data_IF_498960211520
#
_entry.id   IF_498960211520
#
_cell.length_a   1.000
_cell.length_b   1.000
_cell.length_c   1.000
_cell.angle_alpha   90.00
_cell.angle_beta   90.00
_cell.angle_gamma   90.00
#
_symmetry.space_group_name_H-M   'P 1'
#
loop_
_entity.id
_entity.type
_entity.pdbx_description
1 polymer ?
#
# COMPACT_ATOMS: atom_id res chain seq x y z
N UNK A 1 -12.50 -0.75 -14.82
CA UNK A 1 -13.08 -0.51 -13.23
C UNK A 1 -11.81 -1.58 -12.87
N UNK A 2 -10.68 -0.80 -12.04
CA UNK A 2 -9.51 -1.75 -11.73
C UNK A 2 -9.54 -2.72 -10.51
N UNK A 3 -8.26 -3.14 -10.13
CA UNK A 3 -8.24 -4.35 -9.46
C UNK A 3 -8.48 -3.18 -8.13
N UNK A 4 -9.32 -3.58 -6.88
CA UNK A 4 -9.64 -3.09 -5.64
C UNK A 4 -9.04 -2.70 -4.59
N UNK A 5 -7.24 -4.12 -5.21
CA UNK A 5 -6.33 -3.49 -3.78
C UNK A 5 -5.62 -2.59 -4.44
N UNK A 6 -5.76 -1.92 -5.56
CA UNK A 6 -4.68 -1.17 -5.89
C UNK A 6 -5.65 0.34 -6.01
N UNK A 7 -6.67 0.46 -5.94
CA UNK A 7 -7.56 1.43 -6.01
C UNK A 7 -7.26 2.37 -4.78
N UNK A 8 -7.66 4.02 -4.71
CA UNK A 8 -7.68 4.50 -3.85
C UNK A 8 -8.36 4.62 -2.96
N UNK A 9 -8.09 5.42 -1.74
CA UNK A 9 -9.10 5.42 -0.53
C UNK A 9 -10.78 6.22 -1.17
N UNK A 10 -10.49 7.35 -1.82
CA UNK A 10 -11.25 7.96 -2.20
C UNK A 10 -12.30 8.20 -3.76
N UNK A 11 -10.89 6.79 -4.16
CA UNK A 11 -11.97 6.20 -4.96
C UNK A 11 -13.28 4.82 -4.45
N UNK A 12 -12.21 4.53 -3.50
CA UNK A 12 -13.06 3.06 -2.95
C UNK A 12 -14.53 3.73 -2.21
N UNK A 13 -14.19 4.78 -1.69
CA UNK A 13 -15.55 5.39 -0.86
C UNK A 13 -16.18 6.25 -1.77
N UNK A 14 -16.00 6.27 -3.29
CA UNK A 14 -16.80 7.50 -4.34
C UNK A 14 -17.01 8.78 -3.78
N UNK A 15 -16.18 9.08 -3.17
CA UNK A 15 -15.82 10.85 -2.51
C UNK A 15 -15.42 11.55 -3.47
N UNK A 16 -14.19 10.56 -4.62
CA UNK A 16 -13.82 11.55 -5.77
C UNK A 16 -14.29 12.36 -6.82
N UNK A 17 -13.93 13.58 -6.73
CA UNK A 17 -13.94 14.35 -7.66
C UNK A 17 -13.86 13.44 -9.26
N UNK A 18 -14.25 13.61 -10.44
CA UNK A 18 -13.92 12.95 -11.74
C UNK A 18 -13.23 13.73 -12.54
N UNK A 19 -12.41 14.78 -11.73
CA UNK A 19 -11.60 15.42 -12.58
C UNK A 19 -10.21 15.25 -13.41
N UNK A 20 -9.57 15.68 -13.94
CA UNK A 20 -7.81 15.25 -14.11
C UNK A 20 -6.80 15.04 -13.05
N UNK A 21 -6.95 16.19 -12.23
CA UNK A 21 -5.78 16.32 -11.35
C UNK A 21 -6.18 15.07 -9.84
N UNK A 22 -7.45 14.97 -9.40
CA UNK A 22 -7.54 13.86 -9.00
C UNK A 22 -7.70 12.47 -9.50
N UNK A 23 -8.07 11.96 -11.06
CA UNK A 23 -7.77 10.83 -11.32
C UNK A 23 -6.09 11.15 -11.30
N UNK A 24 -5.18 11.89 -11.46
CA UNK A 24 -3.88 11.47 -11.56
C UNK A 24 -3.11 11.46 -9.61
N UNK A 25 -3.87 11.96 -8.81
CA UNK A 25 -3.68 11.77 -7.61
C UNK A 25 -3.84 9.95 -7.24
N UNK A 26 -4.90 9.38 -7.66
CA UNK A 26 -5.64 7.63 -7.88
C UNK A 26 -4.20 6.98 -8.49
N UNK A 27 -3.28 7.44 -9.82
CA UNK A 27 -2.40 7.00 -10.23
C UNK A 27 -1.20 6.56 -9.20
N UNK A 28 -1.28 8.43 -8.60
CA UNK A 28 0.23 8.08 -7.66
C UNK A 28 -0.06 7.07 -6.38
N UNK A 29 -1.22 7.13 -5.93
CA UNK A 29 -1.37 6.24 -5.14
C UNK A 29 -1.06 4.66 -5.44
N UNK A 30 -1.74 4.33 -6.47
CA UNK A 30 -1.85 3.35 -7.53
C UNK A 30 -0.07 2.99 -7.55
N UNK A 31 0.74 4.24 -8.08
CA UNK A 31 2.11 4.03 -8.20
C UNK A 31 2.95 3.81 -7.11
N UNK A 32 2.68 4.26 -5.67
CA UNK A 32 3.29 3.89 -3.72
C UNK A 32 3.15 1.91 -3.77
N UNK A 33 1.27 1.55 -4.11
CA UNK A 33 1.54 0.55 -3.76
C UNK A 33 2.07 -0.70 -4.90
N UNK A 34 2.32 -0.19 -6.11
CA UNK A 34 3.05 -1.40 -6.69
C UNK A 34 4.64 -0.99 -6.36
N UNK A 35 4.94 0.46 -6.83
CA UNK A 35 6.42 0.11 -6.12
C UNK A 35 6.49 -0.21 -4.44
N UNK A 36 5.76 -0.13 -3.26
CA UNK A 36 5.90 -1.04 -2.42
C UNK A 36 5.89 -2.60 -2.41
N UNK A 37 5.34 -3.15 -3.50
CA UNK A 37 5.34 -4.17 -3.71
C UNK A 37 6.73 -5.17 -4.59
N UNK A 38 7.46 -3.84 -5.19
CA UNK A 38 8.84 -4.55 -5.96
C UNK A 38 9.70 -4.60 -4.81
N UNK A 39 9.55 -3.34 -3.56
CA UNK A 39 10.54 -2.95 -2.55
C UNK A 39 10.33 -4.04 -1.94
N UNK A 40 9.10 -4.80 -1.21
CA UNK A 40 9.06 -6.00 -0.90
C UNK A 40 9.75 -7.10 -0.96
N UNK A 41 9.90 -7.27 -2.43
CA UNK A 41 10.49 -8.88 -2.95
C UNK A 41 12.29 -8.36 -3.23
N UNK A 42 12.67 -7.38 -3.07
CA UNK A 42 14.34 -6.69 -3.01
C UNK A 42 15.20 -7.41 -2.18
N UNK A 43 16.30 -7.88 -2.80
CA UNK A 43 17.42 -8.78 -2.16
C UNK A 43 18.57 -8.40 -2.23
N UNK A 44 19.05 -7.26 -0.82
CA UNK A 44 20.08 -7.18 -0.71
C UNK A 44 21.25 -7.64 -0.03
N UNK A 45 22.30 -7.66 -0.49
CA UNK A 45 23.39 -8.37 0.24
C UNK A 45 22.68 -9.33 1.55
N UNK A 46 21.96 -11.03 1.08
CA UNK A 46 21.80 -11.42 1.69
C UNK A 46 20.33 -11.37 2.57
N UNK A 47 20.38 -9.95 2.77
CA UNK A 47 19.20 -9.90 3.63
C UNK A 47 17.79 -9.99 2.90
N UNK A 48 16.83 -10.93 3.11
CA UNK A 48 15.62 -10.99 2.50
C UNK A 48 14.41 -10.04 3.36
N UNK A 49 14.25 -8.91 2.71
CA UNK A 49 12.81 -8.32 2.99
C UNK A 49 11.41 -8.90 2.70
N UNK A 50 11.48 -10.04 2.07
CA UNK A 50 9.77 -10.62 1.52
C UNK A 50 8.56 -10.59 2.57
N UNK A 51 9.15 -10.30 4.09
CA UNK A 51 7.86 -10.04 4.90
C UNK A 51 7.80 -8.86 5.25
N UNK A 52 7.78 -7.50 3.88
CA UNK A 52 7.02 -7.02 4.13
C UNK A 52 5.30 -6.95 4.09
N UNK A 53 4.53 -7.86 3.50
CA UNK A 53 3.63 -8.18 2.90
C UNK A 53 2.66 -8.82 4.05
N UNK A 54 3.02 -9.01 5.26
CA UNK A 54 1.97 -9.63 6.52
C UNK A 54 1.31 -8.82 6.72
N UNK A 55 1.15 -6.92 7.33
CA UNK A 55 0.33 -6.60 8.19
C UNK A 55 -1.30 -6.44 6.78
N UNK A 56 -1.51 -6.32 5.99
CA UNK A 56 -2.11 -6.19 4.74
C UNK A 56 -3.09 -7.46 4.89
N UNK A 57 -2.47 -8.81 4.49
CA UNK A 57 -2.49 -9.93 4.63
C UNK A 57 -3.02 -10.82 5.84
N UNK A 58 -2.45 -10.55 7.21
CA UNK A 58 -3.00 -10.67 8.42
C UNK A 58 -3.95 -9.52 8.72
N UNK A 59 -4.45 -8.93 8.81
CA UNK A 59 -5.56 -8.24 8.03
C UNK A 59 -7.04 -8.59 7.98
N UNK A 60 -6.25 -9.08 6.57
CA UNK A 60 -7.89 -9.78 5.52
C UNK A 60 -7.53 -11.16 6.41
N UNK A 61 -7.19 -11.71 6.77
CA UNK A 61 -7.32 -13.06 7.64
C UNK A 61 -8.14 -13.04 9.27
N UNK A 62 -7.25 -11.77 10.04
CA UNK A 62 -8.15 -11.29 11.17
C UNK A 62 -9.43 -11.30 11.09
N UNK A 63 -9.95 -10.55 9.49
CA UNK A 63 -11.59 -10.20 9.29
C UNK A 63 -12.09 -11.03 8.92
N UNK A 64 -11.43 -12.40 8.40
CA UNK A 64 -12.28 -13.36 7.53
C UNK A 64 -12.65 -13.00 6.01
N UNK A 65 -11.39 -12.04 5.19
CA UNK A 65 -11.75 -11.42 3.91
C UNK A 65 -11.39 -12.48 2.80
N UNK A 66 -11.38 -12.09 1.72
CA UNK A 66 -11.07 -12.60 0.41
C UNK A 66 -9.48 -12.00 0.21
N UNK A 67 -8.29 -13.08 0.50
CA UNK A 67 -6.87 -12.62 -0.04
C UNK A 67 -6.98 -12.29 -1.24
N UNK A 68 -7.52 -13.05 -2.28
CA UNK A 68 -6.86 -13.19 -3.59
C UNK A 68 -8.02 -12.33 -4.13
N UNK A 69 -8.95 -12.33 -4.28
CA UNK A 69 -9.96 -11.31 -4.81
C UNK A 69 -11.05 -10.35 -3.81
N UNK A 70 -10.54 -9.25 -3.39
CA UNK A 70 -11.47 -8.98 -2.78
C UNK A 70 -12.44 -7.82 -2.95
N UNK A 71 -13.49 -7.66 -2.75
CA UNK A 71 -14.18 -6.91 -3.25
C UNK A 71 -13.90 -5.21 -2.82
N UNK A 72 -14.85 -4.35 -3.59
CA UNK A 72 -14.77 -3.08 -3.06
C UNK A 72 -14.99 -2.38 -1.44
N UNK A 73 -16.30 -3.12 -0.72
CA UNK A 73 -16.31 -3.18 0.24
C UNK A 73 -15.04 -4.02 1.47
N UNK A 74 -14.89 -5.01 1.07
CA UNK A 74 -13.66 -5.29 1.74
C UNK A 74 -12.77 -4.42 1.53
N UNK A 75 -11.90 -4.26 0.71
CA UNK A 75 -11.09 -3.04 0.31
C UNK A 75 -11.39 -1.69 1.23
N UNK A 76 -12.18 -1.33 1.24
CA UNK A 76 -13.06 0.11 1.80
C UNK A 76 -12.89 0.05 3.31
N UNK A 77 -13.03 -1.58 4.16
CA UNK A 77 -13.19 -1.58 5.25
C UNK A 77 -11.63 -1.88 5.71
N UNK A 78 -10.81 -2.37 5.24
CA UNK A 78 -9.49 -2.65 5.38
C UNK A 78 -8.66 -0.99 5.59
N UNK A 79 -8.74 -0.15 4.41
CA UNK A 79 -8.20 0.78 4.67
C UNK A 79 -8.81 1.69 5.34
N UNK A 80 -9.74 1.90 5.69
CA UNK A 80 -10.48 3.04 7.10
C UNK A 80 -10.61 1.92 8.22
N UNK A 81 -9.87 0.87 8.75
CA UNK A 81 -10.19 0.48 9.61
C UNK A 81 -9.90 0.67 11.11
N UNK A 82 -8.07 1.96 10.82
CA UNK A 82 -7.90 2.64 11.44
C UNK A 82 -7.93 3.88 11.52
N UNK A 83 -7.60 5.05 12.27
CA UNK A 83 -7.80 6.57 12.35
C UNK A 83 -6.24 6.95 11.63
N UNK A 84 -5.15 6.10 11.53
CA UNK A 84 -4.29 6.23 10.55
C UNK A 84 -4.70 5.45 9.64
N UNK A 85 -5.06 5.37 8.59
CA UNK A 85 -5.84 4.83 6.86
C UNK A 85 -4.68 3.64 6.90
N UNK A 86 -5.44 2.39 7.32
CA UNK A 86 -4.09 1.23 6.98
C UNK A 86 -3.20 1.35 5.35
N UNK A 87 -1.91 0.98 5.54
CA UNK A 87 -1.00 1.41 4.68
C UNK A 87 0.00 -0.13 4.66
N UNK A 88 0.63 -0.02 3.80
CA UNK A 88 0.81 -1.42 3.42
C UNK A 88 2.72 -1.18 4.22
N UNK A 89 2.73 -2.10 4.85
CA UNK A 89 4.19 -1.94 6.30
C UNK A 89 5.50 -1.66 5.47
N UNK A 90 6.32 -0.86 6.03
CA UNK A 90 7.77 -0.62 5.29
C UNK A 90 8.33 -1.68 6.24
N UNK A 91 9.21 -2.76 6.09
CA UNK A 91 10.08 -3.58 6.82
C UNK A 91 10.86 -2.59 7.90
N UNK A 92 11.28 -2.75 8.67
CA UNK A 92 12.67 -1.95 10.15
C UNK A 92 13.68 -2.45 9.15
N UNK A 93 13.85 -3.49 8.51
CA UNK A 93 14.95 -3.95 8.56
C UNK A 93 15.65 -3.39 7.18
N UNK A 94 14.61 -2.63 6.20
CA UNK A 94 15.00 -1.74 4.98
C UNK A 94 16.20 -0.42 5.47
N UNK A 95 15.14 -0.23 7.31
CA UNK A 95 16.32 0.99 7.70
C UNK A 95 17.61 0.37 8.50
N UNK A 96 17.84 -1.17 8.35
CA UNK A 96 19.49 -1.32 8.67
C UNK A 96 20.22 -0.98 8.05
N UNK A 97 19.54 -0.98 6.64
CA UNK A 97 20.75 -0.91 5.53
C UNK A 97 21.89 0.29 5.87
N UNK A 98 21.48 1.21 6.65
CA UNK A 98 21.67 3.12 6.39
C UNK A 98 21.97 3.47 5.00
N UNK A 99 21.17 2.81 4.02
CA UNK A 99 21.55 3.85 3.08
C UNK A 99 20.38 4.95 2.66
N UNK A 100 20.64 6.13 2.38
CA UNK A 100 20.03 6.94 1.77
C UNK A 100 19.09 6.84 0.94
N UNK A 101 19.51 6.16 0.06
CA UNK A 101 18.49 5.45 -0.82
C UNK A 101 16.89 5.01 -0.63
N UNK A 102 17.36 4.17 0.40
CA UNK A 102 16.49 3.46 1.32
C UNK A 102 15.49 4.72 1.96
N UNK A 103 15.72 5.14 2.80
CA UNK A 103 15.02 6.69 3.20
C UNK A 103 14.34 7.34 2.55
N UNK A 104 14.98 7.89 1.18
CA UNK A 104 14.04 8.66 0.05
C UNK A 104 12.85 8.02 -0.39
N UNK A 105 12.81 6.24 -0.77
CA UNK A 105 11.86 5.53 -0.96
C UNK A 105 10.95 5.73 -0.13
N UNK A 106 11.56 5.30 1.43
CA UNK A 106 10.63 5.36 2.05
C UNK A 106 9.63 6.90 2.20
N UNK A 107 10.26 7.49 2.06
CA UNK A 107 9.58 9.10 2.38
C UNK A 107 8.66 9.07 0.65
N UNK A 108 9.34 9.03 -0.42
CA UNK A 108 8.13 8.87 -1.52
C UNK A 108 7.22 7.99 -1.10
N UNK A 109 7.52 6.93 -1.05
CA UNK A 109 6.11 5.63 -0.09
C UNK A 109 4.92 6.51 0.37
N UNK A 110 5.67 7.13 1.63
CA UNK A 110 4.74 7.69 2.53
C UNK A 110 3.76 8.80 1.51
N UNK A 111 4.35 9.30 0.63
CA UNK A 111 3.41 10.67 -0.05
C UNK A 111 3.05 10.40 -1.20
N UNK A 112 2.91 9.05 -1.52
CA UNK A 112 2.44 8.38 -2.24
C UNK A 112 0.51 7.98 -1.93
N UNK A 113 0.89 7.76 -0.89
CA UNK A 113 -0.42 7.36 -0.10
C UNK A 113 -1.30 8.10 0.85
N UNK A 114 -0.49 9.17 1.19
CA UNK A 114 -1.32 10.32 1.93
C UNK A 114 -2.82 10.48 1.63
#
# INVERSE_FOLDING_TARGET
IGTPRYVSPELLAGTIRCDETSLLKCDVYTLGIVFWKVLSRFHFQNIDVNNCLYLLEELFKELNLSLNNPTVNEMNIIIHLKESKNRPLINSKLKSFQLKSFELIVNILNECWQ
#
